data_IF_880347659893
#
_entry.id   IF_880347659893
#
_cell.length_a   1.000
_cell.length_b   1.000
_cell.length_c   1.000
_cell.angle_alpha   90.00
_cell.angle_beta   90.00
_cell.angle_gamma   90.00
#
_symmetry.space_group_name_H-M   'P 1'
#
loop_
_entity.id
_entity.type
_entity.pdbx_description
1 polymer ?
#
# COMPACT_ATOMS: atom_id res chain seq x y z
N UNK A 1 -0.13 -26.86 -18.97
CA UNK A 1 0.07 -25.22 -18.48
C UNK A 1 -0.85 -24.46 -19.37
N UNK A 2 -0.45 -24.76 -20.90
CA UNK A 2 -0.99 -23.26 -21.75
C UNK A 2 -2.32 -23.33 -21.63
N UNK A 3 -2.93 -24.57 -21.92
CA UNK A 3 -4.69 -24.17 -21.49
C UNK A 3 -5.31 -23.77 -20.31
N UNK A 4 -4.59 -23.59 -19.10
CA UNK A 4 -5.06 -22.49 -18.05
C UNK A 4 -4.59 -21.67 -17.96
N UNK A 5 -3.37 -21.40 -18.70
CA UNK A 5 -3.11 -19.93 -18.86
C UNK A 5 -4.01 -19.31 -20.10
N UNK A 6 -4.12 -20.01 -20.73
CA UNK A 6 -5.45 -19.34 -21.93
C UNK A 6 -6.62 -18.89 -21.17
N UNK A 7 -6.84 -19.93 -20.50
CA UNK A 7 -8.22 -19.77 -19.85
C UNK A 7 -8.43 -18.87 -18.63
N UNK A 8 -7.45 -18.48 -17.92
CA UNK A 8 -7.23 -17.12 -17.24
C UNK A 8 -6.97 -15.93 -17.95
N UNK A 9 -6.29 -16.18 -19.22
CA UNK A 9 -6.65 -14.79 -19.60
C UNK A 9 -7.86 -14.13 -20.47
N UNK A 10 -8.76 -15.31 -20.75
CA UNK A 10 -9.89 -15.19 -21.03
C UNK A 10 -11.27 -14.74 -19.89
N UNK A 11 -10.80 -15.12 -18.80
CA UNK A 11 -11.55 -14.66 -17.86
C UNK A 11 -10.99 -13.24 -16.97
N UNK A 12 -9.85 -12.80 -17.38
CA UNK A 12 -9.37 -11.96 -16.92
C UNK A 12 -10.03 -10.74 -17.81
N UNK A 13 -9.68 -11.04 -19.13
CA UNK A 13 -10.61 -10.21 -20.36
C UNK A 13 -11.77 -9.89 -20.16
N UNK A 14 -12.31 -10.85 -19.64
CA UNK A 14 -14.17 -10.70 -19.50
C UNK A 14 -14.29 -9.74 -18.22
N UNK A 15 -13.73 -10.02 -17.16
CA UNK A 15 -14.29 -9.34 -15.93
C UNK A 15 -13.19 -7.63 -16.40
N UNK A 16 -12.76 -7.22 -16.76
CA UNK A 16 -12.16 -6.25 -17.42
C UNK A 16 -13.39 -5.35 -18.11
N UNK A 17 -13.55 -6.33 -19.24
CA UNK A 17 -14.87 -5.73 -19.96
C UNK A 17 -16.33 -5.33 -18.98
N UNK A 18 -16.24 -5.94 -18.45
CA UNK A 18 -17.46 -5.67 -17.53
C UNK A 18 -17.51 -4.27 -16.85
N UNK A 19 -18.63 -3.44 -17.08
CA UNK A 19 -19.34 -2.14 -16.65
C UNK A 19 -18.67 -2.05 -14.85
N UNK A 20 -18.21 -0.82 -14.94
CA UNK A 20 -17.20 -0.53 -13.20
C UNK A 20 -17.97 -0.74 -12.27
N UNK A 21 -19.63 -0.72 -12.23
CA UNK A 21 -20.32 -0.69 -11.56
C UNK A 21 -20.59 -2.52 -11.30
N UNK A 22 -20.79 -3.12 -12.44
CA UNK A 22 -20.51 -4.60 -12.30
C UNK A 22 -19.39 -4.96 -11.39
N UNK A 23 -18.19 -4.66 -11.82
CA UNK A 23 -17.30 -5.17 -11.00
C UNK A 23 -17.04 -5.19 -9.87
N UNK A 24 -17.20 -3.37 -9.38
CA UNK A 24 -17.97 -2.92 -7.96
C UNK A 24 -18.47 -4.10 -6.96
N UNK A 25 -19.79 -4.72 -7.97
CA UNK A 25 -20.71 -5.40 -6.99
C UNK A 25 -19.96 -6.83 -7.06
N UNK A 26 -19.20 -7.35 -7.83
CA UNK A 26 -18.71 -8.14 -7.61
C UNK A 26 -17.74 -8.06 -6.89
N UNK A 27 -16.65 -6.97 -6.63
CA UNK A 27 -16.02 -7.20 -4.93
C UNK A 27 -16.66 -6.99 -3.65
N UNK A 28 -17.61 -5.92 -3.73
CA UNK A 28 -18.46 -6.00 -2.72
C UNK A 28 -19.16 -7.16 -2.22
N UNK A 29 -19.42 -7.84 -3.27
CA UNK A 29 -20.32 -9.45 -3.25
C UNK A 29 -18.83 -10.33 -2.41
N UNK A 30 -18.15 -10.12 -3.01
CA UNK A 30 -16.45 -11.01 -2.16
C UNK A 30 -16.29 -10.15 -0.90
N UNK A 31 -16.25 -9.24 -0.24
CA UNK A 31 -16.79 -8.73 0.43
C UNK A 31 -17.73 -8.87 1.83
N UNK A 32 -18.64 -9.33 1.29
CA UNK A 32 -20.18 -10.03 1.72
C UNK A 32 -19.74 -11.16 2.31
N UNK A 33 -19.49 -12.17 1.45
CA UNK A 33 -19.06 -13.40 1.63
C UNK A 33 -17.58 -13.51 2.84
N UNK A 34 -16.73 -12.65 2.49
CA UNK A 34 -15.87 -12.70 3.62
C UNK A 34 -16.32 -12.15 4.72
N UNK A 35 -16.95 -11.21 4.92
CA UNK A 35 -17.43 -11.06 6.50
C UNK A 35 -18.34 -11.88 6.98
N UNK A 36 -19.22 -12.51 6.08
CA UNK A 36 -20.12 -14.29 6.71
C UNK A 36 -19.01 -14.64 7.29
N UNK A 37 -17.73 -15.16 6.14
CA UNK A 37 -16.97 -16.29 6.69
C UNK A 37 -16.57 -16.04 7.87
N UNK A 38 -16.08 -14.72 7.93
CA UNK A 38 -15.13 -14.13 9.51
C UNK A 38 -16.42 -14.01 10.49
N UNK A 39 -17.52 -13.87 10.11
CA UNK A 39 -18.83 -13.68 11.34
C UNK A 39 -18.77 -15.30 11.54
N UNK A 40 -18.84 -16.25 10.93
CA UNK A 40 -19.19 -17.73 11.05
C UNK A 40 -17.78 -18.14 12.05
N UNK A 41 -16.84 -17.80 11.00
CA UNK A 41 -15.40 -18.62 11.77
C UNK A 41 -14.20 -17.91 12.79
N UNK A 42 -14.02 -16.86 12.60
CA UNK A 42 -14.04 -16.24 13.65
C UNK A 42 -13.31 -16.38 15.23
N UNK A 43 -12.58 -16.59 15.17
CA UNK A 43 -12.05 -17.07 16.66
C UNK A 43 -12.03 -15.91 18.10
N UNK A 44 -11.64 -15.04 17.34
CA UNK A 44 -11.13 -13.31 18.09
C UNK A 44 -12.65 -12.49 18.24
N UNK A 45 -12.99 -11.71 18.76
CA UNK A 45 -14.40 -11.64 19.21
C UNK A 45 -14.32 -9.98 18.45
N UNK A 46 -13.11 -9.37 18.75
CA UNK A 46 -12.72 -7.97 17.53
C UNK A 46 -13.08 -8.31 16.01
N UNK A 47 -13.07 -9.13 15.50
CA UNK A 47 -13.00 -10.17 14.24
C UNK A 47 -14.50 -10.15 13.90
N UNK A 48 -14.92 -10.86 14.75
CA UNK A 48 -16.97 -11.00 14.43
C UNK A 48 -17.19 -10.18 14.90
N UNK A 49 -17.06 -9.00 15.81
CA UNK A 49 -17.98 -7.87 15.70
C UNK A 49 -17.80 -6.63 14.35
N UNK A 50 -16.86 -6.52 14.00
CA UNK A 50 -16.15 -6.11 12.67
C UNK A 50 -17.04 -6.74 11.57
N UNK A 51 -17.18 -8.23 11.64
CA UNK A 51 -17.71 -8.73 10.65
C UNK A 51 -19.58 -8.79 10.34
N UNK A 52 -19.85 -8.89 11.49
CA UNK A 52 -21.06 -8.45 12.06
C UNK A 52 -21.46 -6.52 11.44
N UNK A 53 -20.96 -5.85 12.09
CA UNK A 53 -21.52 -4.34 11.44
C UNK A 53 -20.64 -4.11 9.87
N UNK A 54 -19.98 -5.13 9.22
CA UNK A 54 -19.66 -4.40 7.74
C UNK A 54 -20.39 -5.07 7.21
N UNK A 55 -21.30 -6.46 7.47
CA UNK A 55 -22.06 -7.34 6.47
C UNK A 55 -22.78 -6.32 5.96
N UNK A 56 -23.98 -5.87 6.28
CA UNK A 56 -24.87 -5.29 5.91
C UNK A 56 -24.03 -4.42 5.07
N UNK A 57 -23.58 -3.00 5.45
CA UNK A 57 -22.80 -2.28 4.06
C UNK A 57 -22.51 -3.12 2.87
N UNK A 58 -21.77 -4.09 3.25
CA UNK A 58 -21.09 -4.57 1.67
C UNK A 58 -22.35 -5.05 1.41
N UNK A 59 -23.17 -6.11 1.81
CA UNK A 59 -24.37 -6.87 1.20
C UNK A 59 -25.33 -5.54 0.20
N UNK A 60 -25.31 -4.71 0.97
CA UNK A 60 -26.33 -3.39 0.39
C UNK A 60 -25.53 -2.97 -0.75
N UNK A 61 -23.92 -2.12 -0.94
CA UNK A 61 -23.49 -1.51 -1.72
C UNK A 61 -23.30 -2.69 -2.79
N UNK A 62 -23.04 -4.22 -2.73
CA UNK A 62 -23.51 -4.87 -3.94
C UNK A 62 -24.84 -5.05 -4.29
N UNK A 63 -25.85 -4.87 -3.86
CA UNK A 63 -27.25 -4.78 -4.59
C UNK A 63 -27.33 -3.28 -4.98
N UNK A 64 -27.33 -2.39 -4.85
CA UNK A 64 -26.67 -0.91 -5.39
C UNK A 64 -25.89 -1.15 -6.56
N UNK A 65 -25.11 -1.52 -6.34
CA UNK A 65 -24.05 -1.76 -7.83
C UNK A 65 -24.78 -2.69 -9.34
N UNK A 66 -25.52 -3.83 -8.59
CA UNK A 66 -26.13 -4.27 -9.04
C UNK A 66 -27.34 -4.20 -10.04
N UNK A 67 -28.34 -3.52 -9.36
CA UNK A 67 -29.86 -3.01 -9.57
C UNK A 67 -29.27 -1.64 -10.75
N UNK A 68 -28.32 -0.71 -10.26
CA UNK A 68 -27.90 0.62 -10.73
C UNK A 68 -27.02 0.05 -12.34
N UNK A 69 -26.25 -1.04 -12.17
CA UNK A 69 -25.67 -1.26 -13.72
C UNK A 69 -26.34 -2.14 -14.28
N UNK A 70 -27.97 -2.77 -14.10
CA UNK A 70 -28.66 -3.44 -15.04
C UNK A 70 -29.30 -2.60 -15.56
N UNK A 71 -30.09 -1.67 -15.05
CA UNK A 71 -30.91 -0.74 -15.19
C UNK A 71 -30.60 0.17 -16.38
N UNK A 72 -28.79 0.67 -16.48
CA UNK A 72 -28.42 1.73 -17.21
C UNK A 72 -27.38 0.33 -18.43
N UNK A 73 -27.67 -0.83 -18.32
CA UNK A 73 -27.56 -1.68 -19.54
C UNK A 73 -29.14 -1.78 -20.16
N UNK A 74 -30.23 -1.33 -19.61
CA UNK A 74 -31.11 -1.89 -20.44
C UNK A 74 -31.74 -0.36 -20.92
N UNK A 75 -30.88 1.11 -20.60
CA UNK A 75 -31.13 2.06 -21.01
C UNK A 75 -30.36 2.49 -22.55
N UNK A 76 -29.67 1.64 -23.06
CA UNK A 76 -28.35 1.85 -24.06
C UNK A 76 -28.43 3.68 -24.02
N UNK A 77 -28.07 4.19 -22.72
CA UNK A 77 -27.47 5.38 -23.10
C UNK A 77 -25.99 5.46 -22.62
N UNK A 78 -25.01 5.89 -23.40
CA UNK A 78 -23.50 6.09 -22.74
C UNK A 78 -23.33 6.90 -21.93
N UNK A 79 -22.72 6.80 -20.42
CA UNK A 79 -22.62 7.22 -19.21
C UNK A 79 -22.16 8.96 -19.97
N UNK A 80 -22.66 9.58 -20.62
CA UNK A 80 -22.42 10.97 -20.95
C UNK A 80 -21.84 12.11 -19.74
N UNK A 81 -23.00 11.52 -18.31
CA UNK A 81 -22.48 12.87 -17.70
C UNK A 81 -22.26 12.02 -16.39
N UNK A 82 -20.95 11.42 -15.90
CA UNK A 82 -20.79 11.25 -14.78
C UNK A 82 -21.07 10.33 -13.41
N UNK A 83 -22.07 9.74 -13.70
CA UNK A 83 -23.33 9.60 -12.77
C UNK A 83 -22.90 8.15 -12.54
N UNK A 84 -22.72 7.74 -13.06
CA UNK A 84 -21.80 6.12 -12.46
C UNK A 84 -20.88 6.31 -11.00
N UNK A 85 -19.84 7.37 -11.58
CA UNK A 85 -18.77 7.84 -10.94
C UNK A 85 -18.68 8.35 -9.71
N UNK A 86 -20.17 9.63 -9.87
CA UNK A 86 -20.61 9.97 -8.55
C UNK A 86 -21.22 8.86 -7.71
N UNK A 87 -21.95 8.02 -7.90
CA UNK A 87 -22.24 6.91 -6.86
C UNK A 87 -21.46 6.59 -6.28
N UNK A 88 -20.66 5.76 -7.42
CA UNK A 88 -18.79 5.20 -6.72
C UNK A 88 -18.50 5.49 -5.78
N UNK A 89 -18.31 7.65 -5.69
CA UNK A 89 -17.52 7.99 -5.02
C UNK A 89 -18.45 8.28 -3.87
N UNK A 90 -19.98 8.18 -4.08
CA UNK A 90 -20.79 8.42 -2.49
C UNK A 90 -20.79 6.75 -1.38
N UNK A 91 -20.80 5.78 -2.65
CA UNK A 91 -20.54 4.37 -2.06
C UNK A 91 -19.46 3.74 -1.53
N UNK A 92 -18.32 4.83 -1.76
CA UNK A 92 -16.94 4.29 -1.19
C UNK A 92 -16.40 5.33 -0.07
N UNK A 93 -17.30 6.48 0.15
CA UNK A 93 -17.19 7.16 1.16
C UNK A 93 -18.39 6.55 2.44
N UNK A 94 -19.70 6.04 1.99
CA UNK A 94 -20.45 5.78 2.46
C UNK A 94 -19.79 4.37 3.54
N UNK A 95 -19.20 3.68 2.69
CA UNK A 95 -18.77 2.20 3.19
C UNK A 95 -17.14 2.75 4.01
N UNK A 96 -16.38 3.89 3.82
CA UNK A 96 -15.20 4.08 4.62
C UNK A 96 -16.03 4.31 6.02
N UNK A 97 -17.06 4.89 6.15
CA UNK A 97 -17.71 5.72 7.54
C UNK A 97 -18.46 3.81 7.73
N UNK A 98 -18.88 3.23 7.33
CA UNK A 98 -19.89 2.10 7.97
C UNK A 98 -19.03 0.93 8.24
N UNK A 99 -17.83 0.87 7.41
CA UNK A 99 -16.78 -0.39 7.66
C UNK A 99 -15.86 -0.45 8.33
N UNK A 100 -15.45 1.22 8.63
CA UNK A 100 -13.92 1.63 8.81
C UNK A 100 -14.51 2.46 10.19
N UNK A 101 -14.97 3.60 9.74
CA UNK A 101 -14.61 4.60 11.30
C UNK A 101 -15.84 4.33 12.20
N UNK A 102 -16.93 3.75 12.02
CA UNK A 102 -18.08 3.09 13.10
C UNK A 102 -17.77 2.03 13.30
N UNK A 103 -17.52 1.38 12.68
CA UNK A 103 -16.43 0.13 13.65
C UNK A 103 -15.39 0.22 14.35
N UNK A 104 -14.53 0.94 13.85
CA UNK A 104 -13.72 1.65 15.16
C UNK A 104 -13.97 1.69 16.24
N UNK A 105 -14.49 3.16 15.78
CA UNK A 105 -15.47 3.87 17.09
C UNK A 105 -16.36 2.87 18.13
N UNK A 106 -16.78 2.35 17.57
CA UNK A 106 -17.38 0.95 18.56
C UNK A 106 -16.46 0.22 19.33
N UNK A 107 -15.50 -0.32 18.26
CA UNK A 107 -14.25 -1.31 19.03
C UNK A 107 -13.70 -0.78 20.21
N UNK A 108 -13.19 0.72 19.97
CA UNK A 108 -12.60 1.78 20.97
C UNK A 108 -13.18 1.61 22.37
N UNK A 109 -14.42 2.16 22.33
CA UNK A 109 -15.41 2.49 23.55
C UNK A 109 -15.59 1.13 24.17
N UNK A 110 -15.94 -0.11 23.39
CA UNK A 110 -15.99 -1.46 24.15
C UNK A 110 -15.07 -1.52 24.58
N UNK A 111 -13.93 -1.25 24.38
CA UNK A 111 -12.37 -2.03 24.64
C UNK A 111 -12.04 -0.52 25.83
N UNK A 112 -12.68 0.44 25.70
CA UNK A 112 -12.74 1.02 27.00
C UNK A 112 -13.23 0.95 28.55
N UNK A 113 -14.27 0.16 28.02
CA UNK A 113 -15.31 -0.36 28.81
C UNK A 113 -14.99 -2.00 29.56
N UNK A 114 -14.10 -2.30 28.97
CA UNK A 114 -13.71 -4.08 28.92
C UNK A 114 -12.65 -4.30 29.57
N UNK A 115 -12.20 -5.45 30.13
CA UNK A 115 -10.94 -5.85 30.82
C UNK A 115 -9.70 -5.71 29.64
N UNK A 116 -8.44 -5.38 30.28
CA UNK A 116 -7.69 -4.96 29.39
C UNK A 116 -7.00 -5.94 28.34
N UNK A 117 -7.13 -5.47 27.53
CA UNK A 117 -6.88 -6.67 25.97
C UNK A 117 -7.63 -7.28 25.18
N UNK A 118 -8.61 -7.04 25.69
CA UNK A 118 -10.54 -7.56 24.82
C UNK A 118 -10.37 -6.09 23.65
N UNK A 119 -11.11 -7.15 23.02
CA UNK A 119 -11.61 -5.67 21.85
C UNK A 119 -10.74 -4.99 20.53
N UNK A 120 -9.12 -5.91 21.06
CA UNK A 120 -8.04 -5.56 20.27
C UNK A 120 -7.35 -6.74 20.10
N UNK A 121 -6.34 -6.04 19.03
CA UNK A 121 -5.56 -7.79 18.98
C UNK A 121 -4.04 -7.08 19.97
N UNK A 122 -3.40 -8.58 19.31
CA UNK A 122 -1.98 -8.17 20.83
C UNK A 122 -1.02 -7.10 20.24
N UNK A 123 -0.99 -6.97 19.18
CA UNK A 123 -0.19 -5.84 18.29
C UNK A 123 -0.28 -4.77 18.59
N UNK A 124 -1.29 -4.11 18.85
CA UNK A 124 -1.85 -3.00 19.48
C UNK A 124 -1.12 -2.66 20.79
N UNK A 125 -1.74 -3.94 21.44
CA UNK A 125 -1.14 -3.90 23.41
C UNK A 125 0.09 -4.36 23.57
N UNK A 126 0.82 -4.25 22.58
CA UNK A 126 2.16 -4.25 22.46
C UNK A 126 3.13 -3.22 22.09
N UNK A 127 2.55 -2.34 21.29
CA UNK A 127 2.49 -1.04 20.80
C UNK A 127 2.45 0.22 22.12
N UNK A 128 1.21 -0.62 22.29
CA UNK A 128 1.24 0.63 23.47
C UNK A 128 2.28 0.53 24.69
N UNK A 129 2.29 -1.16 25.22
CA UNK A 129 3.00 -1.53 26.66
C UNK A 129 4.70 -0.93 25.71
N UNK A 130 4.84 -0.54 25.15
CA UNK A 130 6.52 -0.12 24.26
C UNK A 130 6.47 1.15 24.38
N UNK A 131 5.52 1.99 24.41
CA UNK A 131 5.31 3.18 24.76
C UNK A 131 5.12 3.68 25.64
N UNK A 132 4.26 3.28 26.52
CA UNK A 132 3.98 3.36 27.80
C UNK A 132 5.59 3.40 28.76
N UNK A 133 6.16 2.13 28.47
CA UNK A 133 8.21 2.08 28.49
C UNK A 133 8.90 3.13 28.54
N UNK A 134 8.50 3.63 27.10
CA UNK A 134 9.94 4.87 26.56
C UNK A 134 9.66 5.98 27.08
N UNK A 135 7.95 6.28 27.78
CA UNK A 135 7.41 7.21 28.09
C UNK A 135 7.74 7.62 29.58
N UNK A 136 8.01 6.83 30.40
CA UNK A 136 8.64 6.49 31.72
C UNK A 136 10.29 6.10 31.64
N UNK A 137 11.05 6.11 30.97
CA UNK A 137 12.62 6.41 30.47
C UNK A 137 12.65 4.57 29.95
N UNK A 138 12.12 4.13 30.15
CA UNK A 138 12.18 2.37 30.08
C UNK A 138 12.61 1.72 28.57
N UNK A 139 13.93 1.22 28.95
CA UNK A 139 13.72 0.22 27.03
C UNK A 139 12.62 -0.43 27.24
N UNK A 140 12.34 -0.23 25.61
CA UNK A 140 11.13 -0.85 24.83
C UNK A 140 11.20 -2.09 24.65
N UNK A 141 12.64 -2.88 24.36
CA UNK A 141 13.21 -3.95 24.14
C UNK A 141 13.81 -4.57 24.96
N UNK A 142 12.86 -6.09 25.57
CA UNK A 142 13.34 -6.99 27.10
C UNK A 142 14.21 -7.47 26.28
N UNK A 143 15.41 -7.84 27.33
CA UNK A 143 16.24 -8.75 27.02
C UNK A 143 16.19 -9.90 27.76
N UNK A 144 15.38 -10.01 28.73
CA UNK A 144 14.73 -11.11 29.25
C UNK A 144 13.00 -11.11 29.29
N UNK A 145 12.32 -11.36 27.81
CA UNK A 145 10.95 -10.94 27.79
C UNK A 145 9.51 -12.19 28.83
N UNK A 146 10.39 -12.73 29.54
CA UNK A 146 9.25 -14.22 30.80
C UNK A 146 9.76 -12.97 31.95
N UNK A 147 10.22 -11.80 32.42
CA UNK A 147 10.13 -11.42 33.22
C UNK A 147 9.08 -10.36 33.93
N UNK A 148 7.92 -9.90 32.80
CA UNK A 148 6.85 -9.38 32.66
C UNK A 148 6.02 -9.92 33.31
N UNK A 149 5.68 -11.53 33.26
CA UNK A 149 4.21 -11.79 34.14
C UNK A 149 4.78 -13.08 34.96
N UNK A 150 3.64 -12.87 36.07
CA UNK A 150 3.42 -13.87 36.61
C UNK A 150 2.76 -15.43 36.31
N UNK A 151 2.54 -15.50 35.54
CA UNK A 151 1.85 -16.59 34.95
C UNK A 151 2.69 -17.10 33.37
N UNK A 152 2.45 -18.18 33.30
CA UNK A 152 3.61 -18.58 32.09
C UNK A 152 2.81 -19.26 31.26
N UNK A 153 1.46 -19.15 30.43
CA UNK A 153 0.25 -19.80 30.02
C UNK A 153 0.43 -18.66 28.86
N UNK A 154 -0.25 -17.63 28.53
CA UNK A 154 -0.54 -16.78 27.70
C UNK A 154 0.00 -15.39 27.31
N UNK A 155 1.03 -14.69 28.31
CA UNK A 155 1.52 -13.92 28.09
C UNK A 155 2.79 -13.37 27.76
N UNK A 156 3.39 -14.59 27.70
CA UNK A 156 5.27 -14.70 27.42
C UNK A 156 5.52 -14.06 25.80
N UNK A 157 4.21 -14.31 24.62
CA UNK A 157 4.57 -13.33 23.68
C UNK A 157 4.08 -11.50 23.33
N UNK A 158 3.39 -11.62 24.50
CA UNK A 158 2.72 -10.14 24.59
C UNK A 158 4.25 -8.88 24.73
N UNK A 159 5.29 -9.66 25.36
CA UNK A 159 6.53 -9.10 26.00
C UNK A 159 7.54 -8.95 24.70
N UNK A 160 7.41 -9.55 23.97
CA UNK A 160 8.23 -9.60 22.89
C UNK A 160 7.48 -8.13 21.84
N UNK A 161 8.38 -7.09 21.90
CA UNK A 161 8.22 -5.98 20.97
C UNK A 161 8.91 -5.74 19.20
N UNK A 162 8.22 -6.21 18.26
CA UNK A 162 8.67 -7.42 17.28
C UNK A 162 8.51 -6.04 16.20
N UNK A 163 8.48 -4.99 16.19
CA UNK A 163 8.43 -3.94 15.61
C UNK A 163 9.77 -3.13 15.69
N UNK A 164 10.04 -2.17 14.77
CA UNK A 164 11.52 -0.88 14.66
C UNK A 164 10.79 0.14 15.66
N UNK A 165 12.00 1.11 16.01
CA UNK A 165 11.62 2.15 17.01
C UNK A 165 10.97 2.98 16.42
N UNK A 166 10.67 3.33 14.97
CA UNK A 166 9.60 4.48 14.08
C UNK A 166 7.83 3.84 14.59
N UNK A 167 7.81 2.78 15.19
CA UNK A 167 6.06 1.83 15.13
C UNK A 167 5.91 2.67 16.48
N UNK A 168 6.89 2.83 17.86
CA UNK A 168 6.78 3.49 19.03
C UNK A 168 5.69 4.95 19.04
N UNK A 169 5.77 5.42 18.65
CA UNK A 169 5.18 6.88 18.46
C UNK A 169 3.32 6.60 18.22
N UNK A 170 3.00 5.78 17.86
CA UNK A 170 1.34 5.43 17.59
C UNK A 170 1.13 4.93 18.59
N UNK A 171 1.59 4.37 19.39
CA UNK A 171 1.50 3.92 20.86
C UNK A 171 1.43 4.99 21.78
N UNK A 172 2.32 6.15 22.14
CA UNK A 172 2.14 7.17 23.03
C UNK A 172 1.40 8.20 23.19
N UNK A 173 -0.04 7.82 22.72
CA UNK A 173 -1.42 7.67 22.94
C UNK A 173 -1.75 7.53 24.26
N UNK A 174 -1.77 6.34 24.55
CA UNK A 174 -1.91 5.69 25.76
C UNK A 174 -1.15 5.79 27.16
N UNK A 175 0.26 6.71 26.58
CA UNK A 175 0.67 7.08 27.97
C UNK A 175 -0.17 8.94 28.21
N UNK A 176 -0.73 9.10 27.62
CA UNK A 176 -1.58 10.71 27.66
C UNK A 176 -2.12 10.66 28.68
N UNK A 177 -2.41 11.58 29.79
CA UNK A 177 -4.17 12.29 30.62
C UNK A 177 -5.15 12.19 29.74
N UNK A 178 -5.82 11.39 29.51
CA UNK A 178 -7.06 11.71 28.51
C UNK A 178 -8.17 10.52 28.97
N UNK A 179 -9.34 10.98 28.71
CA UNK A 179 -10.64 9.46 28.62
C UNK A 179 -9.64 8.11 28.11
N UNK A 180 -10.27 7.25 28.38
CA UNK A 180 -9.56 6.15 27.80
C UNK A 180 -9.70 5.57 26.53
N UNK A 181 -11.02 6.39 25.51
CA UNK A 181 -11.48 5.76 24.35
C UNK A 181 -10.21 6.65 23.36
N UNK A 182 -9.64 7.96 23.88
CA UNK A 182 -8.66 8.29 22.86
C UNK A 182 -7.26 7.88 23.39
N UNK A 183 -7.02 6.37 24.41
CA UNK A 183 -5.95 6.38 24.89
C UNK A 183 -5.52 5.00 23.64
N UNK A 184 -6.15 4.48 22.55
CA UNK A 184 -6.18 3.57 21.71
C UNK A 184 -4.97 3.64 20.45
N UNK A 185 -4.17 3.08 20.71
CA UNK A 185 -3.13 3.09 19.68
C UNK A 185 -3.92 2.83 18.08
N UNK A 186 -5.22 2.32 17.57
CA UNK A 186 -5.79 2.35 16.56
C UNK A 186 -6.27 3.42 15.68
N UNK A 187 -6.89 4.39 16.70
CA UNK A 187 -6.60 5.52 16.36
C UNK A 187 -5.67 5.96 15.76
N UNK A 188 -4.29 6.92 15.91
CA UNK A 188 -3.13 7.48 15.44
C UNK A 188 -2.99 6.67 14.26
N UNK A 189 -2.91 4.95 14.38
CA UNK A 189 -2.85 4.10 13.59
C UNK A 189 -3.37 4.15 11.96
N UNK A 190 -4.56 3.79 12.37
CA UNK A 190 -5.43 4.41 11.63
C UNK A 190 -5.30 5.41 10.71
N UNK A 191 -5.81 6.73 11.60
CA UNK A 191 -6.20 7.75 10.88
C UNK A 191 -4.84 8.09 10.40
N UNK A 192 -3.32 7.75 10.52
CA UNK A 192 -2.51 8.05 9.52
C UNK A 192 -2.69 7.69 8.37
N UNK A 193 -2.67 6.25 8.91
CA UNK A 193 -2.25 5.29 7.45
C UNK A 193 -3.93 6.22 6.20
N UNK A 194 -4.92 6.39 6.35
CA UNK A 194 -5.80 7.27 5.73
C UNK A 194 -5.73 8.38 5.55
N UNK A 195 -4.84 9.28 5.91
CA UNK A 195 -4.00 10.60 5.72
C UNK A 195 -2.93 10.14 4.36
N UNK A 196 -2.28 9.37 5.03
CA UNK A 196 -0.99 8.88 3.76
C UNK A 196 -1.44 8.55 2.54
N UNK A 197 -1.89 7.62 2.76
CA UNK A 197 -2.68 7.08 1.14
C UNK A 197 -3.43 7.96 0.55
N UNK A 198 -4.48 8.80 1.39
CA UNK A 198 -4.84 9.70 -0.04
C UNK A 198 -3.57 10.70 -0.23
N UNK A 199 -3.42 11.13 0.59
CA UNK A 199 -1.97 11.97 -0.18
C UNK A 199 -1.09 11.23 -1.00
N UNK A 200 -1.00 9.70 -1.12
CA UNK A 200 -0.03 9.43 -2.04
C UNK A 200 -0.61 9.16 -3.67
N UNK A 201 -2.34 9.31 -3.20
CA UNK A 201 -3.25 8.96 -4.09
C UNK A 201 -3.52 10.07 -4.89
N UNK A 202 -3.54 12.01 -3.95
CA UNK A 202 -3.52 12.93 -4.49
C UNK A 202 -2.47 13.16 -5.60
N UNK A 203 -0.88 13.06 -5.08
CA UNK A 203 -0.11 12.72 -6.01
C UNK A 203 0.41 11.80 -7.20
N UNK A 204 -0.29 10.57 -6.74
CA UNK A 204 -0.48 9.56 -8.13
C UNK A 204 -0.64 10.09 -9.38
N UNK A 205 0.14 9.96 -10.52
CA UNK A 205 -0.40 10.41 -11.68
C UNK A 205 -1.13 9.39 -12.67
N UNK A 206 -2.90 8.93 -11.73
CA UNK A 206 -3.56 8.54 -12.16
C UNK A 206 -5.23 9.24 -12.32
N UNK A 207 -5.80 8.67 -13.49
CA UNK A 207 -7.19 9.12 -13.58
C UNK A 207 -7.82 8.63 -12.09
N UNK A 208 -9.10 9.81 -12.24
CA UNK A 208 -10.16 9.51 -10.18
C UNK A 208 -10.52 8.18 -10.69
N UNK A 209 -11.07 7.49 -11.45
CA UNK A 209 -11.41 6.37 -11.85
C UNK A 209 -10.28 5.21 -11.16
N UNK A 210 -9.39 5.61 -11.66
CA UNK A 210 -8.43 4.71 -10.97
C UNK A 210 -7.66 4.32 -9.57
N UNK A 211 -8.11 6.21 -8.99
CA UNK A 211 -7.51 6.15 -7.56
C UNK A 211 -8.51 5.94 -6.75
N UNK A 212 -10.15 6.32 -7.06
CA UNK A 212 -10.95 5.42 -6.12
C UNK A 212 -10.66 3.88 -6.20
N UNK A 213 -10.67 3.04 -7.38
CA UNK A 213 -10.44 1.72 -7.27
C UNK A 213 -9.26 1.31 -6.40
N UNK A 214 -8.34 2.30 -6.41
CA UNK A 214 -6.95 2.00 -5.30
C UNK A 214 -7.35 1.70 -4.34
N UNK A 215 -8.23 3.19 -3.72
CA UNK A 215 -8.83 3.30 -2.65
C UNK A 215 -9.90 2.15 -2.30
N UNK A 216 -10.56 2.12 -2.76
CA UNK A 216 -11.73 0.66 -2.61
C UNK A 216 -10.76 -0.13 -2.13
N UNK A 217 -10.10 -0.85 -3.01
CA UNK A 217 -9.51 -1.92 -2.92
C UNK A 217 -8.37 -1.91 -1.64
N UNK A 218 -7.64 -0.76 -1.24
CA UNK A 218 -6.36 -0.81 0.28
C UNK A 218 -7.03 -0.45 1.44
N UNK A 219 -8.43 0.46 1.70
CA UNK A 219 -9.11 0.60 2.20
C UNK A 219 -10.93 0.10 2.58
N UNK A 220 -11.45 -0.44 1.35
CA UNK A 220 -12.49 -0.34 1.66
C UNK A 220 -13.26 -1.83 2.01
N UNK A 221 -12.19 -2.43 1.64
CA UNK A 221 -12.31 -4.20 0.69
C UNK A 221 -11.29 -4.65 2.23
N UNK A 222 -12.06 -5.87 2.69
CA UNK A 222 -12.03 -6.54 4.08
C UNK A 222 -10.23 -6.31 4.17
N UNK A 223 -9.69 -6.49 3.14
CA UNK A 223 -7.76 -6.51 3.38
C UNK A 223 -7.57 -5.26 3.90
N UNK A 224 -8.07 -4.45 3.81
CA UNK A 224 -7.88 -2.78 4.57
C UNK A 224 -8.66 -2.46 5.50
N UNK A 225 -10.23 -2.46 5.77
CA UNK A 225 -11.04 -2.76 6.46
C UNK A 225 -10.84 -2.91 8.50
N UNK A 226 -10.68 -4.36 7.86
CA UNK A 226 -10.36 -5.14 9.07
C UNK A 226 -9.50 -4.92 9.97
N UNK A 227 -8.42 -5.09 9.02
CA UNK A 227 -6.69 -3.94 10.50
C UNK A 227 -7.03 -3.21 10.64
N UNK A 228 -8.08 -1.68 9.90
CA UNK A 228 -8.14 -0.52 10.31
C UNK A 228 -8.70 -0.43 11.87
N UNK A 229 -9.57 -1.60 11.77
CA UNK A 229 -10.70 -1.47 13.17
C UNK A 229 -9.94 -2.62 14.13
N UNK A 230 -9.50 -3.26 14.01
CA UNK A 230 -8.67 -4.23 15.13
C UNK A 230 -7.40 -4.31 15.47
N UNK A 231 -6.57 -3.74 14.79
CA UNK A 231 -5.09 -3.15 14.89
C UNK A 231 -4.07 -3.56 13.95
N UNK A 232 -4.46 -2.96 12.77
CA UNK A 232 -3.52 -3.18 11.34
C UNK A 232 -1.95 -2.06 11.62
N UNK A 233 -1.00 -2.49 11.83
CA UNK A 233 -0.38 -2.13 12.71
C UNK A 233 0.77 -1.87 11.07
N UNK A 234 0.33 -2.95 10.18
CA UNK A 234 0.90 -2.99 8.90
C UNK A 234 0.50 -1.65 7.97
N UNK A 235 -0.86 -1.26 8.07
CA UNK A 235 -1.23 -0.27 7.52
C UNK A 235 -0.48 1.22 7.15
N UNK A 236 0.03 1.42 8.54
CA UNK A 236 0.84 2.93 8.27
C UNK A 236 2.13 2.66 7.36
N UNK A 237 2.78 0.91 7.22
CA UNK A 237 3.74 0.81 6.06
C UNK A 237 3.75 0.93 5.16
N UNK A 238 2.68 0.28 4.70
CA UNK A 238 1.74 0.12 3.44
C UNK A 238 1.80 1.48 2.54
N UNK A 239 0.81 2.43 3.81
CA UNK A 239 0.11 3.85 3.45
C UNK A 239 2.01 4.48 3.29
N UNK A 240 3.00 4.30 3.55
CA UNK A 240 4.38 5.16 3.21
C UNK A 240 5.21 4.88 2.30
N UNK A 241 5.30 3.04 2.14
CA UNK A 241 5.62 3.26 1.06
C UNK A 241 4.56 3.53 -0.37
N UNK A 242 3.45 3.19 -0.52
CA UNK A 242 2.41 3.99 -1.46
C UNK A 242 2.90 4.71 -1.93
N UNK A 243 3.07 6.49 -0.61
CA UNK A 243 3.38 7.61 -0.56
C UNK A 243 4.95 7.66 -1.60
N UNK A 244 6.03 6.55 -0.81
CA UNK A 244 7.17 6.65 -1.46
C UNK A 244 6.63 5.81 -2.74
N UNK A 245 6.29 5.33 -3.67
CA UNK A 245 6.26 5.02 -4.77
C UNK A 245 5.61 6.20 -5.65
N UNK A 246 4.21 6.92 -5.70
CA UNK A 246 3.56 8.10 -5.92
C UNK A 246 5.07 9.07 -5.98
N UNK A 247 5.55 9.42 -4.72
CA UNK A 247 7.02 10.39 -5.12
C UNK A 247 7.55 10.38 -6.12
N UNK A 248 8.07 8.83 -6.03
CA UNK A 248 9.40 8.08 -7.15
C UNK A 248 8.70 8.30 -8.66
N UNK A 249 7.08 7.87 -9.03
CA UNK A 249 6.78 8.45 -10.05
C UNK A 249 7.11 9.88 -10.52
N UNK A 250 6.33 10.87 -9.51
CA UNK A 250 6.45 12.01 -9.56
C UNK A 250 8.22 12.42 -9.85
N UNK A 251 9.23 12.13 -9.89
CA UNK A 251 10.51 12.21 -10.12
C UNK A 251 10.90 13.47 -9.00
N UNK A 252 10.35 12.61 -7.36
CA UNK A 252 10.63 13.38 -6.44
C UNK A 252 11.37 12.44 -5.23
N UNK A 253 12.78 11.93 -5.84
CA UNK A 253 13.56 11.10 -5.65
C UNK A 253 14.03 11.29 -3.75
N UNK A 254 14.24 12.76 -3.04
CA UNK A 254 15.02 13.10 -1.87
C UNK A 254 13.36 12.79 -1.05
N UNK A 255 11.96 13.03 -1.63
CA UNK A 255 10.93 12.78 -0.92
C UNK A 255 10.23 11.37 -0.86
N UNK A 256 10.75 10.61 -2.39
CA UNK A 256 10.59 9.18 -2.10
C UNK A 256 11.68 8.47 -0.94
N UNK A 257 12.84 8.83 -1.02
CA UNK A 257 13.73 8.44 0.07
C UNK A 257 13.02 8.64 1.83
N UNK A 258 12.74 9.91 1.74
CA UNK A 258 12.27 10.45 3.14
C UNK A 258 11.07 9.42 3.67
N UNK A 259 10.00 9.13 3.04
CA UNK A 259 8.92 8.21 3.11
C UNK A 259 9.13 6.71 3.19
N UNK A 260 10.13 6.40 2.24
CA UNK A 260 10.57 4.72 2.30
C UNK A 260 11.38 4.71 3.50
N UNK A 261 12.05 5.62 4.30
CA UNK A 261 13.04 5.58 5.24
C UNK A 261 11.90 5.74 6.31
N UNK A 262 10.66 6.59 6.41
CA UNK A 262 10.13 6.28 7.55
C UNK A 262 9.67 4.82 7.42
N UNK A 263 8.80 4.53 6.48
CA UNK A 263 8.35 3.05 6.55
C UNK A 263 9.55 2.08 6.84
N UNK A 264 10.51 1.71 6.73
CA UNK A 264 11.52 0.81 6.93
C UNK A 264 11.86 1.34 8.35
N UNK A 265 11.66 2.20 9.08
CA UNK A 265 11.79 2.43 10.47
C UNK A 265 10.79 2.03 11.30
N UNK A 266 9.81 1.53 10.51
CA UNK A 266 8.28 0.91 11.42
C UNK A 266 8.25 -0.58 11.14
N UNK A 267 8.47 -1.27 10.00
CA UNK A 267 9.10 -2.96 9.98
C UNK A 267 10.00 -2.87 8.80
N UNK A 268 10.64 -4.25 8.53
CA UNK A 268 11.25 -5.10 7.84
C UNK A 268 10.85 -5.25 6.59
N UNK A 269 9.25 -5.08 6.52
CA UNK A 269 8.73 -5.82 5.34
C UNK A 269 8.88 -4.48 4.31
N UNK A 270 8.56 -2.90 4.71
CA UNK A 270 8.94 -1.89 3.89
C UNK A 270 10.38 -2.28 2.87
N UNK A 271 11.69 -3.16 3.86
CA UNK A 271 12.75 -3.08 2.94
C UNK A 271 13.12 -3.98 1.63
N UNK A 272 12.30 -4.50 1.39
CA UNK A 272 12.02 -5.02 0.20
C UNK A 272 11.95 -4.23 -1.08
N UNK A 273 10.83 -2.92 -0.91
CA UNK A 273 10.59 -2.14 -1.71
C UNK A 273 11.75 -0.54 -1.52
N UNK A 274 11.93 -0.33 -0.21
CA UNK A 274 13.35 0.49 -0.23
C UNK A 274 13.91 0.68 -1.27
N UNK A 275 14.69 -0.94 -1.50
CA UNK A 275 16.37 -1.67 -2.09
C UNK A 275 16.01 -1.55 -3.37
N UNK A 276 14.48 -1.86 -3.58
CA UNK A 276 14.28 -2.06 -4.86
C UNK A 276 13.94 -1.04 -5.59
N UNK A 277 13.34 0.28 -5.25
CA UNK A 277 13.35 1.83 -5.47
C UNK A 277 14.62 2.04 -5.65
N UNK A 278 15.86 1.81 -5.33
CA UNK A 278 17.56 2.30 -5.57
C UNK A 278 17.12 1.70 -6.85
N UNK A 279 17.63 0.47 -7.34
CA UNK A 279 17.40 -0.19 -8.91
C UNK A 279 16.51 0.30 -9.84
N UNK A 280 15.28 0.79 -9.55
CA UNK A 280 14.31 1.03 -10.39
C UNK A 280 14.52 2.87 -10.84
N UNK A 281 15.47 3.34 -9.78
CA UNK A 281 15.90 4.98 -10.23
C UNK A 281 17.62 5.26 -10.91
N UNK A 282 18.38 4.08 -10.88
CA UNK A 282 19.18 3.80 -11.22
C UNK A 282 19.30 4.13 -12.61
N UNK A 283 18.46 3.47 -13.44
CA UNK A 283 18.94 2.91 -15.25
C UNK A 283 18.49 4.17 -15.89
N UNK A 284 17.53 5.23 -15.26
CA UNK A 284 16.69 6.16 -16.13
C UNK A 284 17.46 7.52 -15.78
N UNK A 285 17.46 7.76 -14.30
CA UNK A 285 17.94 9.15 -13.91
C UNK A 285 18.98 9.40 -13.54
N UNK A 286 19.97 8.73 -13.38
CA UNK A 286 21.43 8.53 -12.81
C UNK A 286 21.74 8.58 -11.46
N UNK A 287 23.21 8.98 -11.22
CA UNK A 287 23.83 8.65 -9.81
C UNK A 287 23.17 9.64 -8.60
N UNK A 288 23.16 11.34 -9.28
CA UNK A 288 22.44 12.06 -8.50
C UNK A 288 20.75 11.68 -7.67
N UNK A 289 20.49 11.10 -8.48
CA UNK A 289 18.59 10.71 -7.84
C UNK A 289 19.00 9.51 -6.86
N UNK A 290 19.62 8.76 -7.36
CA UNK A 290 19.57 7.34 -6.44
C UNK A 290 20.58 8.00 -5.54
N UNK A 291 21.53 8.91 -5.05
CA UNK A 291 22.28 9.46 -4.24
C UNK A 291 20.92 10.05 -3.24
N UNK A 292 20.50 10.88 -3.90
CA UNK A 292 19.48 11.96 -3.23
C UNK A 292 18.52 11.19 -1.78
N UNK A 293 18.09 9.77 -2.98
CA UNK A 293 16.75 8.81 -2.42
C UNK A 293 17.97 8.25 -1.18
N UNK A 294 19.15 7.61 -1.27
CA UNK A 294 19.57 7.04 -0.55
C UNK A 294 19.62 7.54 0.88
N UNK A 295 20.56 8.65 0.55
CA UNK A 295 20.59 9.81 1.57
C UNK A 295 19.21 10.00 2.89
N UNK A 296 18.76 10.17 1.88
CA UNK A 296 17.33 11.06 2.27
C UNK A 296 16.98 9.73 3.26
N UNK A 297 16.69 8.30 2.86
CA UNK A 297 16.05 7.23 3.59
C UNK A 297 17.24 6.76 4.85
N UNK A 298 18.69 7.06 4.31
CA UNK A 298 19.66 6.90 5.45
C UNK A 298 19.63 7.88 6.49
N UNK A 299 19.17 9.03 6.05
CA UNK A 299 18.76 10.07 7.25
C UNK A 299 18.50 9.60 8.36
N UNK A 300 17.26 8.97 8.14
CA UNK A 300 16.22 9.00 8.87
C UNK A 300 16.22 7.46 9.42
N UNK A 301 16.39 6.43 8.58
CA UNK A 301 16.93 4.98 9.07
C UNK A 301 18.17 4.64 9.86
N UNK A 302 19.14 5.46 9.80
CA UNK A 302 20.31 5.28 10.89
C UNK A 302 20.40 6.02 11.98
N UNK A 303 19.76 7.15 12.16
CA UNK A 303 19.55 7.38 13.42
C UNK A 303 18.33 6.68 13.84
N UNK A 304 17.30 6.88 13.82
CA UNK A 304 15.82 5.79 14.53
C UNK A 304 16.52 4.38 14.96
N UNK A 305 17.58 3.66 13.91
CA UNK A 305 17.81 2.44 13.88
C UNK A 305 18.84 2.39 15.10
N UNK A 306 19.59 3.16 15.46
CA UNK A 306 20.63 3.97 15.99
C UNK A 306 20.20 3.78 17.74
N UNK A 307 19.23 4.49 17.88
CA UNK A 307 19.06 4.75 19.03
C UNK A 307 18.23 3.38 19.75
N UNK A 308 17.21 2.54 18.92
CA UNK A 308 17.32 1.06 19.10
C UNK A 308 18.47 0.14 19.52
N UNK A 309 19.66 0.22 18.85
CA UNK A 309 20.37 -0.63 18.55
C UNK A 309 21.12 -0.54 19.48
N UNK A 310 21.59 1.06 19.50
CA UNK A 310 23.01 1.59 20.49
C UNK A 310 22.59 1.19 21.93
N UNK A 311 21.45 1.14 22.21
CA UNK A 311 20.94 0.93 23.67
C UNK A 311 20.48 -0.23 24.16
N UNK A 312 20.92 -1.04 23.28
CA UNK A 312 20.23 -2.70 24.11
C UNK A 312 20.52 -3.49 22.56
N UNK A 313 21.71 -3.78 21.88
CA UNK A 313 22.16 -4.61 20.70
C UNK A 313 21.31 -6.02 21.08
N UNK A 314 21.57 -6.65 22.18
CA UNK A 314 20.97 -8.21 22.33
C UNK A 314 19.41 -7.99 22.33
N UNK A 315 18.69 -7.10 22.94
CA UNK A 315 17.25 -7.37 23.14
C UNK A 315 16.97 -6.87 22.35
N UNK A 316 16.98 -5.94 21.26
CA UNK A 316 16.98 -5.74 19.93
C UNK A 316 17.01 -6.86 18.67
N UNK A 317 18.08 -7.29 18.94
CA UNK A 317 18.46 -8.62 17.85
C UNK A 317 17.07 -9.35 18.75
N UNK A 318 16.86 -10.22 19.89
CA UNK A 318 16.10 -11.18 20.36
C UNK A 318 14.65 -10.72 19.63
N UNK A 319 13.83 -9.38 20.21
CA UNK A 319 12.76 -8.85 20.12
C UNK A 319 12.23 -8.38 18.30
N UNK A 320 13.00 -7.82 17.63
CA UNK A 320 13.03 -7.52 15.99
C UNK A 320 13.16 -8.83 15.10
N UNK A 321 14.27 -9.39 15.14
CA UNK A 321 15.06 -10.41 14.65
C UNK A 321 14.54 -11.77 14.89
N UNK A 322 14.82 -12.16 16.10
CA UNK A 322 14.90 -14.13 16.23
C UNK A 322 13.27 -13.95 16.40
N UNK A 323 12.58 -13.47 17.19
CA UNK A 323 11.03 -13.35 17.62
C UNK A 323 10.51 -13.57 16.30
N UNK A 324 10.15 -12.60 15.47
CA UNK A 324 9.30 -12.85 14.31
C UNK A 324 9.85 -14.00 13.15
N UNK A 325 11.30 -14.66 13.43
CA UNK A 325 11.68 -15.66 12.64
C UNK A 325 11.31 -17.25 13.30
N UNK A 326 10.84 -16.98 14.39
CA UNK A 326 9.99 -18.12 15.49
C UNK A 326 11.61 -18.84 15.64
N UNK A 327 12.90 -18.16 15.90
CA UNK A 327 13.84 -18.42 16.65
C UNK A 327 14.03 -18.74 17.79
N UNK A 328 13.00 -18.20 18.32
CA UNK A 328 12.93 -18.08 20.42
C UNK A 328 12.43 -19.08 20.62
N UNK A 329 12.39 -19.80 21.88
CA UNK A 329 12.04 -20.55 22.94
C UNK A 329 10.76 -20.32 22.97
N UNK A 330 9.92 -18.91 23.05
CA UNK A 330 8.36 -18.58 23.13
C UNK A 330 7.97 -18.47 21.31
N UNK A 331 6.93 -19.42 20.78
CA UNK A 331 6.34 -19.60 19.86
C UNK A 331 5.66 -18.27 19.63
N UNK A 332 6.00 -18.30 18.22
CA UNK A 332 4.85 -16.84 17.56
C UNK A 332 3.67 -17.32 17.21
N UNK A 333 2.86 -16.09 17.53
CA UNK A 333 1.69 -15.97 17.16
C UNK A 333 1.39 -16.24 15.96
N UNK A 334 2.24 -15.91 15.05
CA UNK A 334 2.68 -16.16 13.69
C UNK A 334 2.26 -17.27 12.85
N UNK A 335 1.03 -18.25 13.04
CA UNK A 335 1.08 -19.53 12.04
C UNK A 335 -0.14 -19.95 11.65
N UNK A 336 -0.50 -19.03 10.84
CA UNK A 336 -1.04 -19.52 9.50
C UNK A 336 -0.90 -20.49 8.90
N UNK A 337 -1.97 -21.58 8.53
CA UNK A 337 -1.51 -22.56 7.87
C UNK A 337 -1.16 -22.30 6.29
N UNK A 338 0.10 -21.74 5.93
CA UNK A 338 0.84 -21.16 4.95
C UNK A 338 2.21 -22.70 4.45
N UNK A 339 2.64 -22.44 3.13
CA UNK A 339 3.73 -23.90 3.23
C UNK A 339 4.34 -23.72 3.96
N UNK A 340 5.10 -22.33 3.84
CA UNK A 340 6.26 -22.35 5.24
C UNK A 340 6.14 -23.00 6.52
N UNK A 341 5.04 -22.55 7.39
CA UNK A 341 4.64 -22.73 8.25
C UNK A 341 3.94 -23.94 8.54
N UNK A 342 3.53 -24.99 7.50
CA UNK A 342 3.21 -25.95 7.50
C UNK A 342 4.70 -27.09 7.61
N UNK A 343 5.77 -26.99 6.30
CA UNK A 343 6.27 -27.58 6.63
C UNK A 343 7.14 -27.93 7.50
N UNK A 344 7.49 -26.77 8.53
CA UNK A 344 8.11 -26.22 9.85
C UNK A 344 7.30 -26.98 11.09
N UNK A 345 5.62 -26.76 10.86
CA UNK A 345 4.89 -27.90 11.86
C UNK A 345 5.27 -29.17 11.57
N UNK A 346 5.16 -29.84 10.31
CA UNK A 346 5.11 -31.33 10.54
C UNK A 346 6.38 -31.87 10.24
N UNK A 347 7.90 -30.97 10.63
CA UNK A 347 9.08 -31.55 10.50
C UNK A 347 9.85 -30.97 11.88
N UNK A 348 9.50 -30.82 13.03
CA UNK A 348 9.76 -29.91 14.44
C UNK A 348 11.03 -30.16 14.47
N UNK A 349 11.94 -31.08 14.33
CA UNK A 349 13.33 -31.61 14.62
C UNK A 349 14.05 -30.75 13.37
N UNK A 350 13.68 -30.76 12.04
CA UNK A 350 14.56 -30.37 11.16
C UNK A 350 14.56 -28.69 11.13
N UNK A 351 13.84 -27.69 11.94
CA UNK A 351 13.51 -26.63 11.61
C UNK A 351 14.25 -25.76 11.53
N UNK A 352 15.89 -25.28 12.21
CA UNK A 352 16.14 -24.88 11.61
C UNK A 352 16.86 -24.54 10.16
N UNK A 353 17.05 -26.17 9.85
CA UNK A 353 17.61 -26.66 8.32
C UNK A 353 16.09 -25.95 7.11
N UNK A 354 15.13 -26.37 7.84
CA UNK A 354 14.18 -25.87 6.52
C UNK A 354 13.85 -24.15 6.51
N UNK A 355 14.10 -23.77 7.90
CA UNK A 355 14.19 -22.09 7.66
C UNK A 355 15.46 -22.04 7.07
N UNK A 356 16.60 -22.48 6.69
CA UNK A 356 17.47 -21.88 6.19
C UNK A 356 16.97 -22.21 4.17
N UNK A 357 16.69 -23.39 4.39
CA UNK A 357 16.43 -24.05 3.11
C UNK A 357 15.28 -22.91 2.30
N UNK A 358 14.05 -22.59 3.31
CA UNK A 358 13.06 -21.77 2.54
C UNK A 358 13.83 -20.62 2.07
N UNK A 359 14.69 -19.94 3.07
CA UNK A 359 15.00 -18.29 3.10
C UNK A 359 15.84 -18.32 1.79
N UNK A 360 16.75 -19.42 1.47
CA UNK A 360 17.71 -19.94 0.49
C UNK A 360 16.90 -19.86 -0.82
N UNK A 361 16.02 -20.69 -0.71
CA UNK A 361 14.38 -20.80 -2.18
C UNK A 361 14.06 -18.95 -2.65
N UNK A 362 14.28 -18.91 -1.37
CA UNK A 362 13.36 -17.29 -1.40
C UNK A 362 13.84 -16.43 -2.33
N UNK A 363 15.45 -16.32 -1.53
CA UNK A 363 16.78 -15.66 -2.13
C UNK A 363 16.68 -15.56 -3.28
N UNK A 364 17.46 -17.36 -3.98
CA UNK A 364 17.68 -17.62 -5.27
C UNK A 364 16.19 -17.10 -5.88
N UNK A 365 14.68 -17.11 -5.87
CA UNK A 365 14.10 -17.05 -6.47
C UNK A 365 13.84 -15.57 -6.83
N UNK A 366 13.94 -14.29 -5.81
CA UNK A 366 14.17 -13.23 -5.83
C UNK A 366 15.09 -12.31 -7.64
N UNK A 367 16.65 -13.23 -6.04
CA UNK A 367 17.99 -12.74 -7.29
C UNK A 367 17.33 -13.23 -9.00
N UNK A 368 17.10 -14.31 -8.84
CA UNK A 368 17.10 -15.34 -10.75
C UNK A 368 15.79 -13.92 -10.85
N UNK A 369 14.73 -13.44 -10.26
CA UNK A 369 13.93 -12.75 -11.18
C UNK A 369 14.34 -11.80 -11.17
N UNK A 370 15.16 -11.23 -10.28
CA UNK A 370 16.06 -9.54 -10.81
C UNK A 370 16.67 -9.71 -11.84
N UNK A 371 17.54 -10.79 -11.79
CA UNK A 371 18.26 -10.86 -12.64
C UNK A 371 18.11 -10.76 -14.48
N UNK A 372 16.64 -11.64 -14.43
CA UNK A 372 15.58 -11.92 -15.56
C UNK A 372 15.04 -10.42 -15.74
N UNK A 373 14.27 -9.65 -15.15
CA UNK A 373 13.82 -8.49 -15.27
C UNK A 373 13.77 -7.39 -14.16
N UNK A 374 14.79 -6.51 -14.14
CA UNK A 374 15.52 -5.77 -13.02
C UNK A 374 14.59 -4.59 -13.31
N UNK A 375 13.56 -4.68 -12.17
CA UNK A 375 12.43 -2.76 -12.07
C UNK A 375 13.37 -1.53 -12.77
N UNK A 376 12.57 -1.22 -13.65
CA UNK A 376 12.88 0.05 -14.50
C UNK A 376 12.44 1.08 -14.17
N UNK A 377 11.01 0.71 -13.43
CA UNK A 377 10.58 1.99 -12.76
C UNK A 377 9.56 1.79 -11.22
N UNK A 378 8.96 2.76 -10.95
CA UNK A 378 8.29 2.52 -9.46
C UNK A 378 7.85 1.75 -9.82
N UNK A 379 6.46 1.34 -10.96
CA UNK A 379 5.57 0.31 -11.09
C UNK A 379 5.71 -0.97 -11.33
N UNK A 380 6.99 -1.51 -11.64
CA UNK A 380 7.57 -2.71 -12.09
C UNK A 380 8.35 -3.11 -10.76
N UNK A 381 8.89 -1.40 -9.97
CA UNK A 381 9.78 -2.32 -8.52
C UNK A 381 8.38 -2.57 -7.48
N UNK A 382 6.89 -1.82 -7.51
CA UNK A 382 6.10 -2.44 -7.13
C UNK A 382 5.51 -3.45 -7.08
N UNK A 383 5.44 -4.42 -8.25
CA UNK A 383 5.15 -5.40 -8.87
C UNK A 383 5.96 -6.48 -8.36
N UNK A 384 7.77 -5.79 -8.80
CA UNK A 384 8.04 -7.06 -7.90
C UNK A 384 8.29 -7.37 -6.58
N UNK A 385 8.38 -6.08 -5.79
CA UNK A 385 7.73 -6.48 -4.59
C UNK A 385 6.62 -7.09 -3.93
N UNK A 386 5.71 -6.80 -4.70
CA UNK A 386 4.22 -7.55 -4.21
C UNK A 386 4.34 -9.20 -4.10
N UNK A 387 4.96 -9.31 -5.53
CA UNK A 387 5.34 -11.31 -6.01
C UNK A 387 6.73 -11.16 -4.62
N UNK A 388 7.48 -10.41 -4.42
CA UNK A 388 8.77 -11.00 -3.65
C UNK A 388 8.12 -11.39 -2.13
N UNK A 389 7.24 -9.90 -1.60
CA UNK A 389 6.61 -10.37 -0.17
C UNK A 389 5.22 -11.75 -0.35
N UNK A 390 4.75 -11.75 -1.47
CA UNK A 390 3.76 -13.19 -1.63
C UNK A 390 4.86 -14.18 -1.69
N UNK A 391 6.00 -14.23 -2.26
CA UNK A 391 6.58 -15.56 -2.69
C UNK A 391 7.87 -15.76 -0.54
N UNK A 392 7.58 -15.05 -0.57
CA UNK A 392 8.17 -14.71 1.05
C UNK A 392 7.32 -14.64 2.47
N UNK A 393 5.59 -14.42 2.26
CA UNK A 393 4.70 -14.92 2.84
C UNK A 393 4.58 -16.42 2.87
N UNK A 394 4.09 -17.20 1.90
CA UNK A 394 4.06 -18.52 1.27
C UNK A 394 5.22 -19.11 2.16
N UNK A 395 6.69 -18.79 2.16
CA UNK A 395 7.78 -19.50 2.69
C UNK A 395 8.05 -19.28 4.03
N UNK A 396 7.53 -18.28 4.70
CA UNK A 396 8.20 -17.93 5.75
C UNK A 396 7.80 -19.36 7.04
N UNK A 397 8.17 -19.51 7.85
CA UNK A 397 8.19 -20.49 8.65
C UNK A 397 7.16 -19.67 9.99
N UNK A 398 7.84 -18.57 10.34
CA UNK A 398 6.50 -17.68 10.80
C UNK A 398 5.67 -16.57 10.12
N UNK A 399 4.25 -17.07 10.09
CA UNK A 399 3.29 -16.21 8.72
C UNK A 399 1.93 -16.06 9.14
N UNK A 400 1.41 -14.96 9.02
CA UNK A 400 -0.11 -14.99 8.80
C UNK A 400 -0.97 -14.57 7.90
N UNK A 401 -2.14 -15.01 7.35
CA UNK A 401 -2.69 -14.64 6.52
C UNK A 401 -2.90 -13.12 6.31
N UNK A 402 -2.67 -11.94 7.20
CA UNK A 402 -2.80 -10.82 7.46
C UNK A 402 -1.44 -10.45 6.47
N UNK A 403 -0.55 -11.34 6.27
CA UNK A 403 0.44 -10.34 5.68
C UNK A 403 0.19 -10.37 4.20
N UNK A 404 -0.56 -10.96 3.51
CA UNK A 404 -1.22 -10.77 1.82
C UNK A 404 -1.02 -9.39 1.76
N UNK A 405 -2.03 -8.84 2.82
CA UNK A 405 -1.64 -7.25 2.04
C UNK A 405 -0.81 -6.54 1.70
N UNK A 406 0.25 -6.54 1.91
CA UNK A 406 1.44 -6.55 1.61
C UNK A 406 1.37 -6.89 0.27
N UNK A 407 1.91 -8.15 -0.67
CA UNK A 407 1.65 -8.32 -2.16
C UNK A 407 0.11 -8.15 -2.86
N UNK A 408 -1.24 -7.89 -1.83
CA UNK A 408 -1.85 -7.77 -2.81
C UNK A 408 -1.80 -5.95 -2.50
N UNK A 409 -1.90 -5.05 -2.16
CA UNK A 409 -1.44 -3.49 -2.28
C UNK A 409 -0.74 -2.81 -3.14
N UNK A 410 0.29 -3.55 -2.97
CA UNK A 410 1.45 -3.57 -4.12
C UNK A 410 1.57 -4.02 -5.39
N UNK A 411 0.68 -4.53 -5.62
CA UNK A 411 0.36 -5.52 -6.63
C UNK A 411 -0.86 -4.71 -7.56
N UNK A 412 -2.27 -4.26 -6.41
CA UNK A 412 -2.65 -3.36 -6.81
C UNK A 412 -2.44 -2.02 -7.81
N UNK A 413 -1.50 -1.33 -6.66
CA UNK A 413 -0.54 -0.02 -7.32
C UNK A 413 0.00 -0.31 -8.92
N UNK A 414 0.52 -1.71 -8.75
CA UNK A 414 1.61 -1.81 -9.80
C UNK A 414 0.55 -2.07 -11.14
N UNK A 415 -0.58 -2.72 -10.88
CA UNK A 415 -1.57 -2.85 -12.07
C UNK A 415 -2.51 -1.28 -12.20
N UNK A 416 -2.87 -1.26 -11.26
CA UNK A 416 -3.38 -0.16 -11.65
C UNK A 416 -3.00 0.97 -12.27
N UNK A 417 -1.57 1.69 -11.73
CA UNK A 417 -0.79 2.77 -12.15
C UNK A 417 -0.23 2.72 -13.45
N UNK A 418 -0.10 1.13 -14.01
CA UNK A 418 0.54 1.22 -14.64
C UNK A 418 0.12 2.34 -16.28
N UNK A 419 1.32 2.65 -17.27
CA UNK A 419 0.57 3.29 -18.47
C UNK A 419 -0.46 2.34 -19.26
N UNK A 420 -1.59 2.72 -19.81
CA UNK A 420 -2.61 2.28 -20.50
C UNK A 420 -1.04 2.28 -22.30
N UNK A 421 -0.65 0.66 -22.12
CA UNK A 421 0.24 1.04 -23.34
C UNK A 421 -1.29 0.76 -24.53
N UNK A 422 -1.61 1.87 -25.31
CA UNK A 422 -2.43 2.12 -26.56
C UNK A 422 -1.55 1.07 -27.39
N UNK A 423 -1.96 -0.79 -27.53
CA UNK A 423 -1.25 -1.35 -28.25
C UNK A 423 -2.54 -1.07 -29.62
N UNK A 424 -3.37 -0.80 -29.63
CA UNK A 424 -4.07 -0.74 -30.64
C UNK A 424 -3.71 1.02 -31.99
N UNK A 425 -3.33 1.86 -31.68
CA UNK A 425 -2.39 2.73 -32.08
C UNK A 425 -1.39 2.65 -33.04
N UNK A 426 -0.37 1.59 -32.82
CA UNK A 426 0.77 1.31 -33.08
C UNK A 426 0.18 0.31 -34.24
N UNK A 427 -0.76 -0.50 -34.11
CA UNK A 427 -1.17 -1.40 -35.29
C UNK A 427 -1.73 -0.50 -36.45
N UNK A 428 -2.79 0.72 -36.08
CA UNK A 428 -3.42 1.51 -36.88
C UNK A 428 -1.94 2.11 -37.85
N UNK A 429 -1.33 2.78 -37.51
CA UNK A 429 0.06 3.81 -38.10
C UNK A 429 0.88 2.47 -38.53
N UNK A 430 1.10 1.22 -38.77
CA UNK A 430 1.73 0.09 -39.48
C UNK A 430 0.81 -0.39 -40.50
N UNK A 431 -0.73 -0.52 -40.20
CA UNK A 431 -1.94 -1.00 -41.06
C UNK A 431 -1.38 0.29 -42.46
N UNK A 432 -1.37 1.66 -42.06
CA UNK A 432 -1.79 2.92 -42.57
C UNK A 432 -0.14 3.59 -43.61
N UNK A 433 0.51 2.57 -43.15
CA UNK A 433 2.25 2.94 -44.03
C UNK A 433 2.36 1.86 -45.01
N UNK A 434 1.34 0.58 -44.71
CA UNK A 434 1.78 -0.51 -45.88
C UNK A 434 1.06 -0.42 -47.41
N UNK A 435 0.03 0.69 -47.20
CA UNK A 435 -0.59 1.05 -48.76
C UNK A 435 -0.16 2.27 -49.68
N UNK A 436 1.28 1.63 -50.19
CA UNK A 436 1.43 2.74 -51.63
C UNK A 436 0.42 2.25 -52.29
N UNK A 437 -0.07 3.01 -52.97
CA UNK A 437 -0.81 2.97 -54.16
C UNK A 437 0.00 2.73 -55.23
N UNK A 438 0.46 1.37 -55.70
CA UNK A 438 0.64 1.50 -57.27
C UNK A 438 -0.50 2.06 -58.55
N UNK A 439 -0.04 3.19 -58.90
CA UNK A 439 -0.82 3.92 -60.07
C UNK A 439 0.17 4.27 -61.25
N UNK A 440 0.15 3.52 -62.15
CA UNK A 440 0.61 3.47 -63.40
C UNK A 440 1.44 4.69 -64.09
N UNK A 441 2.17 4.93 -65.03
CA UNK A 441 2.50 5.49 -65.77
C UNK A 441 1.89 6.39 -66.44
N UNK A 442 1.27 7.71 -66.97
CA UNK A 442 1.19 8.16 -68.33
C UNK A 442 2.34 9.68 -68.10
N UNK A 443 3.14 9.26 -69.12
CA UNK A 443 3.83 10.79 -69.46
C UNK A 443 2.62 11.69 -69.69
N UNK A 444 3.19 12.67 -69.91
CA UNK A 444 3.54 13.85 -70.39
C UNK A 444 3.59 15.48 -70.35
N UNK A 445 4.50 15.95 -70.60
CA UNK A 445 5.62 16.80 -70.94
C UNK A 445 4.52 18.34 -70.69
N UNK A 446 5.20 19.12 -70.40
CA UNK A 446 5.33 20.70 -70.43
C UNK A 446 5.02 21.78 -69.65
N UNK A 447 6.37 22.36 -69.47
CA UNK A 447 6.23 23.93 -69.69
C UNK A 447 6.27 24.49 -67.45
N UNK A 448 7.33 25.09 -67.32
CA UNK A 448 7.45 26.12 -66.69
C UNK A 448 7.34 27.43 -67.38
N UNK A 449 7.03 28.72 -67.04
CA UNK A 449 8.16 29.22 -66.34
C UNK A 449 7.46 30.61 -65.19
N UNK A 450 8.87 31.40 -64.81
CA UNK A 450 8.57 32.89 -64.27
C UNK A 450 8.38 33.51 -62.58
N UNK A 451 8.73 33.15 -62.10
CA UNK A 451 9.55 34.65 -61.61
C UNK A 451 8.32 35.14 -60.97
N UNK A 452 8.90 35.75 -59.73
CA UNK A 452 8.54 37.24 -58.86
C UNK A 452 8.57 37.25 -57.43
N UNK A 453 9.51 37.46 -56.87
CA UNK A 453 10.30 38.52 -55.92
C UNK A 453 8.64 39.38 -54.90
N UNK A 454 9.03 39.80 -54.28
CA UNK A 454 9.47 41.31 -53.53
C UNK A 454 9.50 41.15 -51.92
N UNK A 455 10.12 41.08 -50.90
CA UNK A 455 10.22 41.70 -49.73
C UNK A 455 9.98 43.27 -49.81
N UNK A 456 9.13 44.16 -48.60
CA UNK A 456 9.80 43.87 -47.27
C UNK A 456 8.61 44.35 -45.87
N UNK A 457 9.62 44.45 -45.45
CA UNK A 457 8.95 45.04 -43.72
C UNK A 457 8.95 46.49 -43.95
N UNK A 458 8.43 46.95 -43.29
CA UNK A 458 9.10 48.12 -41.92
C UNK A 458 8.22 48.20 -40.30
N UNK A 459 9.00 48.44 -39.57
CA UNK A 459 9.15 48.64 -38.11
C UNK A 459 7.69 49.89 -38.37
N UNK A 460 7.43 50.16 -36.98
CA UNK A 460 7.31 51.25 -36.25
C UNK A 460 6.59 51.23 -34.65
N UNK A 461 7.33 51.47 -33.51
CA UNK A 461 7.27 52.10 -32.69
C UNK A 461 6.51 53.32 -31.91
N UNK A 462 6.47 53.29 -31.00
CA UNK A 462 5.25 54.19 -29.81
C UNK A 462 5.25 53.32 -28.56
N UNK A 463 6.10 53.58 -27.47
CA UNK A 463 6.69 54.74 -27.00
C UNK A 463 5.36 55.37 -25.83
N UNK A 464 5.10 54.92 -24.47
CA UNK A 464 4.88 55.91 -23.38
C UNK A 464 4.10 55.29 -22.21
N UNK A 465 4.79 55.42 -21.40
CA UNK A 465 4.88 55.71 -19.55
C UNK A 465 3.84 54.86 -18.65
N UNK A 466 3.97 54.46 -17.45
CA UNK A 466 4.66 54.63 -17.01
C UNK A 466 3.65 55.05 -15.70
N UNK A 467 3.86 54.47 -14.37
CA UNK A 467 3.63 55.09 -12.83
C UNK A 467 4.01 53.68 -11.71
N UNK A 468 4.82 54.10 -11.33
CA UNK A 468 5.49 54.37 -9.40
C UNK A 468 5.11 52.69 -8.83
N UNK A 469 6.04 52.53 -7.89
CA UNK A 469 6.33 52.13 -7.12
C UNK A 469 4.99 52.93 -6.05
N UNK A 470 4.53 52.27 -4.75
CA UNK A 470 4.18 52.15 -3.72
C UNK A 470 4.65 51.29 -2.23
N UNK A 471 5.53 51.40 -2.01
CA UNK A 471 6.03 50.74 -0.66
C UNK A 471 5.22 51.29 0.43
N UNK A 472 5.11 50.24 1.22
CA UNK A 472 4.54 50.70 2.27
C UNK A 472 4.41 49.54 3.17
N UNK A 473 5.82 49.73 4.13
CA UNK A 473 5.68 48.97 5.42
C UNK A 473 5.10 49.45 6.67
N UNK A 474 4.20 48.79 7.59
CA UNK A 474 4.27 49.52 8.88
C UNK A 474 5.18 48.54 10.24
N UNK A 475 5.09 49.35 10.78
CA UNK A 475 5.70 49.09 11.83
C UNK A 475 4.90 48.83 12.99
N UNK A 476 5.45 47.88 14.18
CA UNK A 476 5.38 46.97 15.30
C UNK A 476 4.37 48.33 16.36
N UNK A 477 3.83 47.54 17.18
CA UNK A 477 3.41 48.09 18.11
C UNK A 477 2.80 46.88 19.19
N UNK A 478 3.58 46.37 20.73
CA UNK A 478 2.88 46.19 21.73
C UNK A 478 2.47 45.05 21.59
#
# INVERSE_FOLDING_TARGET
MAAITSKLLTWRDRLVALPVLQQDALLYLLATVFALGTMALAVSDDYRQWAEMALGPYAVATVICWVVSRRRVRLVKPDVGGAGDRLRRYLVLGLLATVVLVPLSVEVILRAEAKPGAHVQNEVTVIEACADRVAHDKNCYLSNPKSIGTSVTSQSENSFFPYLPGMIPFGLVNATSGPPEFKDARIPLTGFSLLVIAGALLIAETTSRRRWRIFQVIVILPSGALPMVTGGDDLPVIALMLLGLALATRRRPLWSGVAMGFAATLKFTAWPLLILLVLGQWDKRGGRAVWRYSLAAAAIVVPVLGVGVGLALHAFMLNAIRFPLGLTKVKSPAASPLLGQELVSLFPGAKPELITILTLVGLVAVGYGLWKRTPSSPQTAAGFSGLAMLLATLLAPATRFGYLIYPLDLLTWAVLLSPITNRGTEESQHADQGQEPLSGTTNSRSLSPIAAEVCPSPASEGEIAGLTVVTSTPTSHS
#
